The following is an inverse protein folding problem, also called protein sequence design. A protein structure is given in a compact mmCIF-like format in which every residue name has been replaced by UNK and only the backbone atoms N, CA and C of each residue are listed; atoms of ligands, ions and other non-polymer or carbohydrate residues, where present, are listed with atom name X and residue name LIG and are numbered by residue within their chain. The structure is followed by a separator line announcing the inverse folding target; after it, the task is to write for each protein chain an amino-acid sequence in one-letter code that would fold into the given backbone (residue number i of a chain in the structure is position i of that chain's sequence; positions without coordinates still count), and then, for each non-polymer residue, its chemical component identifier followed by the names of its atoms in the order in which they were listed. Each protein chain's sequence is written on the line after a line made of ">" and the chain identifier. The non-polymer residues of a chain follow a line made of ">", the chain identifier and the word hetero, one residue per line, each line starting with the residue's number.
data_IF_054751901161
#
_entry.id   IF_054751901161
#
_cell.length_a   1.000
_cell.length_b   1.000
_cell.length_c   1.000
_cell.angle_alpha   90.00
_cell.angle_beta   90.00
_cell.angle_gamma   90.00
#
_symmetry.space_group_name_H-M   'P 1'
#
loop_
_entity.id
_entity.type
_entity.pdbx_description
1 polymer ?
#
# COMPACT_ATOMS: atom_id res chain seq x y z
N UNK A 1 -0.97 -13.44 -25.37
CA UNK A 1 -0.63 -12.81 -23.68
C UNK A 1 -0.38 -11.42 -24.45
N UNK A 2 -1.30 -10.53 -23.50
CA UNK A 2 -1.18 -8.91 -23.63
C UNK A 2 -0.22 -8.26 -22.66
N UNK A 3 1.05 -7.68 -23.05
CA UNK A 3 1.59 -7.22 -22.58
C UNK A 3 1.39 -6.31 -21.40
N UNK A 4 1.96 -6.18 -19.90
CA UNK A 4 1.22 -5.13 -19.07
C UNK A 4 1.90 -3.54 -19.54
N UNK A 5 1.63 -2.43 -19.15
CA UNK A 5 2.18 -1.54 -19.22
C UNK A 5 2.85 -0.62 -18.31
N UNK A 6 2.88 -1.56 -17.07
CA UNK A 6 3.60 -1.44 -15.80
C UNK A 6 3.91 -2.89 -15.05
N UNK A 7 5.22 -2.74 -14.50
CA UNK A 7 5.39 -4.07 -13.51
C UNK A 7 5.99 -3.57 -12.61
N UNK A 8 6.11 -4.25 -11.48
CA UNK A 8 6.58 -4.21 -10.38
C UNK A 8 6.80 -5.61 -9.51
N UNK A 9 7.56 -5.49 -8.78
CA UNK A 9 8.14 -6.74 -8.06
C UNK A 9 7.82 -6.62 -6.62
N UNK A 10 6.54 -7.08 -5.98
CA UNK A 10 6.62 -6.73 -4.64
C UNK A 10 7.00 -7.71 -3.50
N UNK A 11 8.26 -8.04 -3.04
CA UNK A 11 8.67 -9.05 -2.18
C UNK A 11 8.57 -10.53 -3.42
N UNK A 12 8.22 -11.49 -3.01
CA UNK A 12 8.06 -12.58 -4.02
C UNK A 12 6.75 -12.52 -5.00
N UNK A 13 6.30 -11.50 -5.28
CA UNK A 13 4.76 -11.45 -5.97
C UNK A 13 5.17 -10.45 -7.02
N UNK A 14 4.80 -10.73 -7.94
CA UNK A 14 4.66 -9.68 -9.92
C UNK A 14 3.41 -8.80 -9.98
N UNK A 15 3.50 -8.03 -9.33
CA UNK A 15 2.64 -7.43 -9.94
C UNK A 15 2.91 -6.74 -11.75
N UNK A 16 1.98 -6.78 -12.45
CA UNK A 16 1.45 -6.34 -13.46
C UNK A 16 0.19 -5.59 -13.86
N UNK A 17 0.40 -4.16 -14.24
CA UNK A 17 -1.38 -3.32 -14.36
C UNK A 17 -0.82 -2.91 -15.50
N UNK A 18 -2.71 -3.12 -16.19
CA UNK A 18 -2.82 -2.89 -17.52
C UNK A 18 -3.85 -1.65 -17.31
N UNK A 19 -3.13 -0.44 -17.88
CA UNK A 19 -3.83 1.00 -17.79
C UNK A 19 -3.90 1.63 -18.88
N UNK A 20 -4.54 1.65 -19.87
CA UNK A 20 -4.63 2.36 -21.06
C UNK A 20 -4.86 3.41 -21.48
N UNK A 21 -5.88 4.18 -20.28
CA UNK A 21 -5.84 5.37 -20.10
C UNK A 21 -4.17 6.15 -19.66
N UNK A 22 -4.04 7.35 -20.40
CA UNK A 22 -2.45 7.70 -19.63
C UNK A 22 -2.45 8.47 -18.55
N UNK A 23 -3.60 9.15 -17.84
CA UNK A 23 -3.77 9.56 -17.05
C UNK A 23 -3.76 8.17 -15.85
N UNK A 24 -4.58 7.30 -16.06
CA UNK A 24 -4.82 6.29 -14.74
C UNK A 24 -3.07 5.92 -15.03
N UNK A 25 -2.54 5.58 -15.48
CA UNK A 25 -1.20 4.48 -16.36
C UNK A 25 -0.27 6.19 -14.87
N UNK A 26 -0.24 7.00 -15.80
CA UNK A 26 0.67 7.73 -14.68
C UNK A 26 0.22 7.91 -12.95
N UNK A 27 -0.90 7.94 -12.48
CA UNK A 27 -1.08 7.71 -11.22
C UNK A 27 -0.48 6.15 -10.84
N UNK A 28 -0.79 5.11 -11.24
CA UNK A 28 -0.11 3.98 -10.90
C UNK A 28 0.96 3.75 -11.27
N UNK A 29 2.26 4.30 -11.77
CA UNK A 29 3.31 4.46 -12.60
C UNK A 29 4.05 5.11 -11.26
N UNK A 30 3.31 6.42 -10.83
CA UNK A 30 3.94 7.22 -9.72
C UNK A 30 3.77 5.94 -8.37
N UNK A 31 2.73 5.65 -8.23
CA UNK A 31 2.46 4.57 -6.78
C UNK A 31 3.18 3.40 -6.40
N UNK A 32 3.53 2.21 -7.82
CA UNK A 32 3.94 1.15 -7.61
C UNK A 32 5.74 1.49 -7.28
N UNK A 33 6.02 2.70 -7.95
CA UNK A 33 7.32 3.17 -6.95
C UNK A 33 7.50 3.50 -5.54
N UNK A 34 6.51 3.62 -4.84
CA UNK A 34 6.17 3.27 -3.19
C UNK A 34 6.16 1.87 -2.62
N UNK A 35 6.17 0.69 -3.28
CA UNK A 35 5.55 -0.17 -2.92
C UNK A 35 7.29 -1.01 -2.86
N UNK A 36 6.81 -1.78 -1.15
CA UNK A 36 7.93 -2.60 -1.39
C UNK A 36 8.83 -3.50 -2.54
N UNK A 37 9.97 -3.17 -2.82
CA UNK A 37 10.73 -4.13 -3.45
C UNK A 37 11.30 -5.18 -3.11
N UNK A 38 11.52 -5.78 -4.25
CA UNK A 38 11.93 -7.62 -3.73
C UNK A 38 12.58 -8.08 -3.16
N UNK A 39 12.42 -9.20 -2.86
CA UNK A 39 12.97 -9.85 -1.45
C UNK A 39 14.16 -10.91 -2.31
N UNK A 40 15.09 -11.32 -1.98
CA UNK A 40 16.00 -12.20 -2.04
C UNK A 40 15.32 -13.64 -2.25
N UNK A 41 14.05 -13.67 -2.21
CA UNK A 41 13.45 -15.35 -3.18
C UNK A 41 12.51 -15.33 -4.13
N UNK A 42 12.69 -16.17 -4.50
CA UNK A 42 11.99 -16.36 -6.52
C UNK A 42 10.94 -16.33 -6.68
N UNK A 43 10.10 -15.68 -7.61
CA UNK A 43 9.13 -15.43 -7.58
C UNK A 43 7.71 -16.76 -7.34
N UNK A 44 6.71 -15.90 -6.73
CA UNK A 44 5.41 -17.18 -5.93
C UNK A 44 4.58 -16.69 -6.78
N UNK A 45 4.20 -15.87 -7.62
CA UNK A 45 3.48 -15.84 -8.46
C UNK A 45 3.22 -14.52 -9.14
N UNK A 46 1.69 -14.37 -9.67
CA UNK A 46 1.41 -13.01 -10.53
C UNK A 46 -0.03 -12.31 -10.17
N UNK A 47 0.48 -11.30 -9.84
CA UNK A 47 -1.12 -10.05 -9.50
C UNK A 47 -1.29 -9.49 -10.47
N UNK A 48 -2.40 -9.32 -10.81
CA UNK A 48 -2.63 -8.67 -12.03
C UNK A 48 -3.96 -7.86 -11.98
N UNK A 49 -3.57 -6.44 -12.62
CA UNK A 49 -4.17 -5.31 -12.77
C UNK A 49 -5.19 -4.90 -13.69
N UNK A 50 -6.52 -4.47 -14.21
CA UNK A 50 -6.85 -4.08 -15.32
C UNK A 50 -7.42 -2.70 -15.11
N UNK A 51 -6.82 -1.26 -15.19
CA UNK A 51 -7.77 -0.29 -14.71
C UNK A 51 -8.49 0.09 -16.56
N UNK A 52 -9.36 0.67 -16.65
CA UNK A 52 -10.30 0.85 -17.84
C UNK A 52 -10.86 2.73 -17.37
N UNK A 53 -11.01 3.32 -18.22
CA UNK A 53 -12.08 4.61 -18.39
C UNK A 53 -13.06 4.23 -18.86
N UNK A 54 -14.26 4.42 -18.29
CA UNK A 54 -15.38 4.56 -19.02
C UNK A 54 -16.64 4.57 -18.42
N UNK A 55 -17.53 4.25 -18.32
CA UNK A 55 -18.93 4.32 -17.29
C UNK A 55 -18.82 2.88 -16.49
N UNK A 56 -18.58 3.27 -15.40
CA UNK A 56 -18.15 2.11 -13.99
C UNK A 56 -20.11 1.94 -14.10
N UNK A 57 -20.05 0.78 -13.96
CA UNK A 57 -21.64 -0.02 -12.98
C UNK A 57 -22.04 0.46 -12.00
N UNK A 58 -22.82 0.97 -11.37
CA UNK A 58 -23.51 0.89 -10.47
C UNK A 58 -24.27 -0.21 -9.35
N UNK A 59 -23.48 -0.28 -8.40
CA UNK A 59 -23.82 -1.64 -7.20
C UNK A 59 -25.64 -1.31 -7.42
N UNK A 60 -26.52 -2.48 -7.17
CA UNK A 60 -27.84 -2.70 -7.05
C UNK A 60 -27.77 -2.63 -5.63
N UNK A 61 -28.64 -2.54 -4.67
CA UNK A 61 -28.83 -2.68 -3.30
C UNK A 61 -28.79 -4.18 -2.88
N UNK A 62 -27.81 -4.07 -2.10
CA UNK A 62 -27.68 -5.99 -1.29
C UNK A 62 -27.61 -6.09 -0.25
N UNK A 63 -27.76 -6.77 0.35
CA UNK A 63 -27.54 -7.37 1.68
C UNK A 63 -26.75 -7.29 2.75
N UNK A 64 -25.46 -7.73 1.86
CA UNK A 64 -24.11 -7.95 2.17
C UNK A 64 -23.17 -6.87 2.25
N UNK A 65 -23.61 -5.92 2.53
CA UNK A 65 -22.60 -4.53 2.03
C UNK A 65 -22.04 -3.85 2.82
N UNK A 66 -20.45 -3.68 3.19
CA UNK A 66 -20.06 -2.87 4.18
C UNK A 66 -19.33 -1.62 3.48
N UNK A 67 -19.67 -0.76 3.99
CA UNK A 67 -18.87 0.85 3.15
C UNK A 67 -17.95 1.17 4.06
N UNK A 68 -17.19 1.60 3.63
CA UNK A 68 -16.19 2.40 4.29
C UNK A 68 -15.71 3.35 3.54
N UNK A 69 -15.20 4.53 3.79
CA UNK A 69 -14.58 6.34 3.17
C UNK A 69 -15.14 6.02 1.42
N UNK A 70 -16.43 5.65 1.51
CA UNK A 70 -17.08 6.28 0.44
C UNK A 70 -17.00 4.91 -1.11
N UNK A 71 -16.39 3.80 -0.62
CA UNK A 71 -16.33 2.18 -1.15
C UNK A 71 -17.60 1.41 -0.99
N UNK A 72 -18.46 0.82 -1.17
CA UNK A 72 -19.03 -0.27 -0.88
C UNK A 72 -18.26 -1.70 -1.56
N UNK A 73 -18.22 -2.15 -0.22
CA UNK A 73 -17.17 -4.27 -0.31
C UNK A 73 -18.94 -4.94 -0.30
N UNK A 74 -18.80 -5.70 -1.80
CA UNK A 74 -19.72 -6.68 -1.64
C UNK A 74 -18.80 -8.46 -2.25
N UNK A 75 -18.98 -9.30 -1.07
CA UNK A 75 -18.18 -10.41 -1.73
C UNK A 75 -19.36 -11.64 -2.24
N UNK A 76 -19.34 -11.69 -3.47
CA UNK A 76 -20.12 -13.31 -4.11
C UNK A 76 -19.16 -14.03 -4.27
N UNK A 77 -19.66 -15.66 -3.93
CA UNK A 77 -18.72 -16.53 -4.89
C UNK A 77 -17.72 -16.82 -5.21
N UNK A 78 -16.65 -16.25 -4.44
CA UNK A 78 -14.85 -16.05 -4.18
C UNK A 78 -14.49 -14.26 -5.08
N UNK A 79 -15.45 -14.05 -5.11
CA UNK A 79 -15.42 -12.42 -6.17
C UNK A 79 -16.05 -11.43 -5.18
N UNK A 80 -14.55 -9.93 -4.98
CA UNK A 80 -15.12 -9.00 -4.27
C UNK A 80 -15.28 -8.07 -5.16
N UNK A 81 -16.61 -7.52 -5.05
CA UNK A 81 -17.86 -6.27 -5.74
C UNK A 81 -16.67 -5.14 -5.03
N UNK A 82 -16.34 -4.08 -5.91
CA UNK A 82 -16.17 -2.79 -5.23
C UNK A 82 -16.70 -1.89 -6.28
N UNK A 83 -17.18 -0.95 -5.61
CA UNK A 83 -18.03 -0.08 -6.30
C UNK A 83 -17.88 1.91 -5.25
N UNK A 84 -17.68 2.69 -6.21
CA UNK A 84 -17.77 4.06 -5.49
C UNK A 84 -18.13 4.81 -6.81
N UNK A 85 -18.90 6.10 -5.96
CA UNK A 85 -19.31 7.14 -6.86
C UNK A 85 -18.61 7.03 -8.48
N UNK A 86 -17.64 7.07 -8.64
CA UNK A 86 -17.00 7.40 -10.26
C UNK A 86 -15.88 5.85 -10.48
N UNK A 87 -16.08 4.94 -9.36
CA UNK A 87 -15.71 3.81 -9.91
C UNK A 87 -16.47 2.03 -9.61
N UNK A 88 -16.26 1.68 -10.36
CA UNK A 88 -16.84 0.06 -10.30
C UNK A 88 -15.16 -0.77 -10.96
N UNK A 89 -15.33 -2.23 -10.04
CA UNK A 89 -14.70 -3.37 -9.98
C UNK A 89 -15.07 -4.65 -9.40
N UNK A 90 -14.42 -5.19 -9.84
CA UNK A 90 -14.30 -7.04 -9.53
C UNK A 90 -12.83 -7.05 -9.27
N UNK A 91 -12.80 -8.06 -8.21
CA UNK A 91 -11.60 -8.44 -8.08
C UNK A 91 -11.99 -10.17 -7.57
N UNK A 92 -11.00 -10.73 -8.36
CA UNK A 92 -10.67 -12.62 -7.64
C UNK A 92 -9.85 -12.77 -6.87
N UNK A 93 -9.41 -12.14 -5.53
CA UNK A 93 -8.30 -12.41 -4.76
C UNK A 93 -7.04 -13.94 -4.82
N UNK A 94 -8.10 -14.63 -4.95
CA UNK A 94 -7.43 -16.41 -4.56
C UNK A 94 -6.79 -16.40 -6.39
N UNK A 95 -6.97 -15.84 -7.51
CA UNK A 95 -6.41 -15.83 -8.90
C UNK A 95 -5.49 -14.92 -8.72
N UNK A 96 -5.87 -13.95 -8.02
CA UNK A 96 -4.56 -12.72 -8.29
C UNK A 96 -5.15 -12.14 -9.46
N UNK A 97 -6.20 -11.32 -9.48
CA UNK A 97 -6.87 -10.69 -11.15
C UNK A 97 -7.82 -9.51 -9.84
N UNK A 98 -7.85 -8.67 -10.98
CA UNK A 98 -8.93 -7.60 -10.60
C UNK A 98 -9.02 -6.69 -11.56
N UNK A 99 -9.95 -6.05 -11.92
CA UNK A 99 -10.44 -5.44 -13.16
C UNK A 99 -11.54 -4.21 -12.72
N UNK A 100 -11.15 -2.55 -13.33
CA UNK A 100 -11.66 -1.71 -12.67
C UNK A 100 -12.51 -0.76 -13.47
N UNK A 101 -13.06 0.06 -13.69
CA UNK A 101 -13.54 0.60 -14.68
C UNK A 101 -13.72 1.90 -14.00
N UNK A 102 -13.48 3.29 -14.53
CA UNK A 102 -12.97 4.53 -13.70
C UNK A 102 -13.74 5.20 -14.60
N UNK A 103 -14.51 6.83 -14.00
CA UNK A 103 -15.37 7.15 -14.73
C UNK A 103 -14.31 8.04 -15.70
N UNK A 104 -14.82 8.86 -16.68
CA UNK A 104 -13.90 9.88 -17.53
C UNK A 104 -13.38 11.34 -16.85
N UNK A 105 -14.56 11.35 -15.57
CA UNK A 105 -14.26 12.53 -14.96
C UNK A 105 -13.11 12.11 -13.62
N UNK A 106 -13.29 11.29 -13.27
CA UNK A 106 -12.32 10.65 -12.38
C UNK A 106 -10.78 10.37 -12.95
N UNK A 107 -10.54 10.16 -13.82
CA UNK A 107 -9.40 9.16 -14.35
C UNK A 107 -7.99 10.12 -13.84
N UNK A 108 -8.49 11.29 -13.24
CA UNK A 108 -7.39 12.11 -12.46
C UNK A 108 -7.05 12.00 -11.07
N UNK A 109 -7.92 11.47 -10.19
CA UNK A 109 -8.27 10.99 -9.17
C UNK A 109 -7.46 10.46 -8.67
N UNK A 110 -6.25 10.81 -8.09
CA UNK A 110 -4.74 9.85 -8.05
C UNK A 110 -5.63 9.26 -6.44
N UNK A 111 -6.25 9.87 -5.29
CA UNK A 111 -7.09 9.42 -4.41
C UNK A 111 -7.72 7.81 -4.67
N UNK A 112 -8.49 8.02 -5.26
CA UNK A 112 -9.41 7.05 -5.64
C UNK A 112 -8.61 5.93 -6.37
N UNK A 113 -7.86 6.08 -7.62
CA UNK A 113 -6.87 4.98 -8.10
C UNK A 113 -5.82 4.20 -7.36
N UNK A 114 -5.57 4.96 -6.14
CA UNK A 114 -4.13 4.38 -5.43
C UNK A 114 -5.12 3.59 -4.51
N UNK A 115 -6.27 4.14 -3.72
CA UNK A 115 -7.18 3.27 -2.99
C UNK A 115 -7.65 2.20 -3.92
N UNK A 116 -8.86 1.78 -5.24
CA UNK A 116 -8.78 0.95 -5.85
C UNK A 116 -7.40 -0.36 -5.77
N UNK A 117 -6.18 0.00 -5.92
CA UNK A 117 -5.09 -0.58 -5.87
C UNK A 117 -4.87 -1.41 -4.77
N UNK A 118 -4.79 -0.29 -3.99
CA UNK A 118 -4.23 -0.90 -2.23
C UNK A 118 -4.91 -1.84 -1.58
N UNK A 119 -6.29 -1.45 -2.04
CA UNK A 119 -7.84 -2.18 -1.00
C UNK A 119 -7.40 -3.80 -1.95
N UNK A 120 -7.60 -3.52 -3.19
CA UNK A 120 -7.30 -5.50 -3.70
C UNK A 120 -6.20 -6.13 -3.65
N UNK A 121 -4.74 -5.18 -3.54
CA UNK A 121 -3.82 -6.01 -3.49
C UNK A 121 -3.43 -6.41 -1.93
N UNK A 122 -4.16 -5.38 -0.56
CA UNK A 122 -4.31 -5.79 0.31
C UNK A 122 -4.59 -7.45 0.30
N UNK A 123 -6.16 -7.29 -0.38
CA UNK A 123 -7.46 -8.42 -0.19
C UNK A 123 -6.67 -9.43 -0.84
N UNK A 124 -5.48 -9.35 -2.13
CA UNK A 124 -5.05 -10.30 -2.53
C UNK A 124 -3.91 -11.40 -1.71
N UNK A 125 -3.39 -10.19 -1.25
CA UNK A 125 -2.38 -10.85 -0.08
C UNK A 125 -2.34 -10.85 1.03
N UNK A 126 -3.55 -10.74 1.31
CA UNK A 126 -4.26 -11.73 2.89
C UNK A 126 -5.00 -12.72 2.19
N UNK A 127 -5.71 -13.21 1.52
CA UNK A 127 -6.07 -14.54 0.43
C UNK A 127 -4.84 -15.15 0.20
N UNK A 128 -2.97 -15.53 0.89
CA UNK A 128 -1.77 -15.47 0.45
C UNK A 128 -1.07 -15.15 1.90
N UNK A 129 -2.01 -15.27 2.71
CA UNK A 129 -1.44 -15.53 4.67
C UNK A 129 -0.77 -14.36 4.87
N UNK A 130 -0.68 -12.99 4.08
CA UNK A 130 -0.08 -11.66 4.08
C UNK A 130 -1.20 -10.67 4.81
N UNK A 131 -1.12 -10.06 5.61
CA UNK A 131 -2.08 -9.35 6.17
C UNK A 131 -1.55 -7.88 6.32
N UNK A 132 -2.27 -6.62 5.23
CA UNK A 132 -2.12 -5.35 5.86
C UNK A 132 -2.51 -4.91 6.76
N UNK A 133 -1.83 -4.02 7.55
CA UNK A 133 -2.30 -3.08 8.43
C UNK A 133 -1.61 -1.77 8.45
N UNK A 134 -2.48 -0.59 8.75
CA UNK A 134 -2.05 0.60 8.73
C UNK A 134 -0.97 0.78 10.11
N UNK A 135 0.09 0.58 9.78
CA UNK A 135 1.32 0.50 11.40
C UNK A 135 1.92 1.30 10.64
N UNK A 136 2.79 1.71 12.13
CA UNK A 136 4.19 1.77 11.59
C UNK A 136 5.32 0.51 12.06
N UNK A 137 6.24 0.11 11.35
CA UNK A 137 7.08 -1.02 11.22
C UNK A 137 8.80 -0.36 11.79
N UNK A 138 9.21 -0.97 12.31
CA UNK A 138 10.74 -0.72 12.54
C UNK A 138 11.52 -2.01 12.89
N UNK A 139 12.72 -1.70 12.39
CA UNK A 139 14.05 -3.11 12.93
C UNK A 139 14.61 -2.51 13.89
N UNK A 140 15.03 -3.34 14.57
CA UNK A 140 16.23 -3.25 15.37
C UNK A 140 17.27 -4.98 15.88
N UNK A 141 18.03 -4.95 15.53
CA UNK A 141 19.15 -5.64 15.99
C UNK A 141 18.67 -6.90 15.55
N UNK A 142 18.09 -7.21 14.31
CA UNK A 142 17.07 -8.31 13.89
C UNK A 142 15.60 -8.48 14.73
N UNK A 143 15.12 -7.37 15.34
CA UNK A 143 14.34 -7.69 15.72
C UNK A 143 12.96 -6.64 15.15
N UNK A 144 11.67 -6.49 15.12
CA UNK A 144 10.45 -6.22 14.57
C UNK A 144 9.68 -5.24 15.85
N UNK A 145 9.96 -4.00 15.63
CA UNK A 145 9.18 -3.48 16.55
C UNK A 145 7.75 -2.50 15.67
N UNK A 146 6.62 -3.26 16.00
CA UNK A 146 5.08 -2.65 15.36
C UNK A 146 4.43 -1.74 15.95
N UNK A 147 4.39 -0.40 15.73
CA UNK A 147 3.26 0.76 16.47
C UNK A 147 2.18 0.86 15.75
N UNK A 148 1.15 0.56 16.33
CA UNK A 148 -0.55 0.42 15.71
C UNK A 148 -0.65 1.56 16.10
N UNK A 149 -2.06 2.33 15.54
CA UNK A 149 -2.89 3.88 16.56
C UNK A 149 -3.92 3.86 15.32
N UNK A 150 -4.75 5.19 16.07
CA UNK A 150 -5.29 5.87 14.74
C UNK A 150 -4.45 7.06 13.81
N UNK A 151 -5.07 7.38 13.10
CA UNK A 151 -4.41 8.73 12.14
C UNK A 151 -4.51 9.80 12.99
N UNK A 152 -3.17 10.30 12.98
CA UNK A 152 -3.30 11.63 13.97
C UNK A 152 -2.47 10.75 15.49
N UNK A 153 -2.22 9.85 15.70
CA UNK A 153 -1.70 9.01 16.94
C UNK A 153 -0.46 9.48 17.14
N UNK A 154 0.14 9.80 16.42
CA UNK A 154 1.42 9.98 15.77
C UNK A 154 2.71 8.88 16.01
N UNK A 155 2.02 8.25 14.64
CA UNK A 155 2.34 7.12 14.67
C UNK A 155 3.86 7.23 13.87
N UNK A 156 3.99 8.22 12.93
CA UNK A 156 5.07 8.93 12.37
C UNK A 156 6.28 9.87 12.73
N UNK A 157 5.58 10.60 13.80
CA UNK A 157 6.56 11.15 15.00
C UNK A 157 7.55 10.01 15.50
N UNK A 158 6.83 8.88 15.98
CA UNK A 158 7.60 7.85 16.68
C UNK A 158 8.33 7.01 15.51
N UNK A 159 8.02 7.09 14.27
CA UNK A 159 8.87 6.61 13.10
C UNK A 159 10.20 7.04 13.42
N UNK A 160 9.98 8.48 13.64
CA UNK A 160 11.26 9.61 12.89
C UNK A 160 12.49 9.50 14.60
N UNK A 161 11.81 9.42 15.46
CA UNK A 161 12.39 9.39 17.04
C UNK A 161 12.88 8.05 16.74
N UNK A 162 12.10 6.62 16.61
CA UNK A 162 13.21 5.23 16.46
C UNK A 162 13.94 5.26 15.48
N UNK A 163 14.14 5.99 14.55
CA UNK A 163 15.03 6.39 13.48
C UNK A 163 16.50 7.09 14.06
N UNK A 164 16.22 8.02 14.88
CA UNK A 164 16.98 8.73 15.49
C UNK A 164 17.37 7.92 16.54
N UNK A 165 16.92 6.79 17.37
CA UNK A 165 17.74 6.03 18.02
C UNK A 165 18.22 4.99 17.39
N UNK A 166 18.36 5.13 15.94
CA UNK A 166 18.89 3.90 15.54
C UNK A 166 18.31 2.89 15.27
N UNK A 167 17.08 2.48 15.23
CA UNK A 167 16.21 1.76 14.37
C UNK A 167 16.04 1.40 13.25
N UNK A 168 16.21 0.79 12.37
CA UNK A 168 16.14 0.70 11.25
C UNK A 168 14.37 0.65 10.63
N UNK A 169 13.73 2.32 9.79
CA UNK A 169 12.60 2.18 9.58
C UNK A 169 12.01 1.47 8.23
N UNK A 170 10.92 0.53 8.65
CA UNK A 170 10.63 0.17 7.28
C UNK A 170 9.56 0.33 6.85
N UNK A 171 8.53 1.12 7.53
CA UNK A 171 7.24 1.99 6.95
C UNK A 171 6.41 2.60 8.02
N UNK A 172 5.82 3.97 7.53
CA UNK A 172 5.32 4.27 9.12
C UNK A 172 3.48 4.60 8.45
N UNK A 173 3.17 3.82 7.25
CA UNK A 173 2.25 3.86 6.92
C UNK A 173 1.44 2.68 6.62
N UNK A 174 1.50 1.12 5.61
CA UNK A 174 1.58 0.24 5.58
C UNK A 174 2.79 -1.19 5.56
N UNK A 175 2.18 -1.69 7.07
CA UNK A 175 3.16 -3.13 7.19
C UNK A 175 2.26 -4.20 7.11
N UNK A 176 2.71 -5.50 6.40
CA UNK A 176 2.25 -6.32 6.23
C UNK A 176 2.95 -7.45 7.44
N UNK A 177 1.93 -8.21 7.75
CA UNK A 177 2.05 -8.94 8.59
C UNK A 177 1.80 -10.28 8.15
N UNK A 178 2.65 -11.17 8.23
CA UNK A 178 3.42 -12.56 7.90
C UNK A 178 3.45 -13.76 9.28
N UNK A 179 1.79 -14.22 9.40
CA UNK A 179 2.58 -15.57 10.51
C UNK A 179 3.29 -16.96 9.87
N UNK A 180 4.29 -17.27 10.71
CA UNK A 180 4.85 -18.34 10.57
C UNK A 180 4.39 -19.21 11.76
N UNK A 181 5.14 -20.33 11.65
CA UNK A 181 4.66 -21.65 12.70
C UNK A 181 5.59 -21.37 14.12
N UNK A 182 6.19 -20.24 14.27
CA UNK A 182 6.91 -19.90 15.23
C UNK A 182 7.24 -18.08 15.81
N UNK A 183 6.95 -17.55 14.77
CA UNK A 183 6.56 -15.99 15.13
C UNK A 183 5.48 -15.03 14.18
N UNK A 184 5.06 -14.20 14.33
CA UNK A 184 4.58 -13.46 13.27
C UNK A 184 5.37 -12.46 12.76
N UNK A 185 6.23 -12.33 10.95
CA UNK A 185 7.03 -11.60 10.84
C UNK A 185 6.40 -10.41 10.22
N UNK A 186 6.90 -9.11 10.52
CA UNK A 186 6.40 -7.86 9.54
C UNK A 186 7.45 -7.34 8.88
N UNK A 187 6.84 -6.99 7.35
CA UNK A 187 7.76 -6.41 6.64
C UNK A 187 6.95 -5.32 5.84
N UNK A 188 7.55 -4.34 5.34
CA UNK A 188 6.77 -2.98 4.28
C UNK A 188 5.75 -3.51 3.69
N UNK A 189 5.03 -3.10 3.30
CA UNK A 189 3.91 -3.04 2.01
C UNK A 189 4.47 -1.89 1.07
N UNK A 190 4.27 -0.82 1.83
CA UNK A 190 4.89 0.41 1.23
C UNK A 190 6.11 0.78 2.04
N UNK A 191 7.43 1.57 0.86
CA UNK A 191 8.56 1.82 1.79
C UNK A 191 8.59 3.50 2.10
N UNK A 192 7.82 3.92 2.75
CA UNK A 192 7.59 5.95 2.88
C UNK A 192 7.84 5.75 4.30
N UNK A 193 8.27 6.80 4.93
CA UNK A 193 8.22 7.56 5.87
C UNK A 193 7.36 9.10 5.64
N UNK A 194 6.58 9.20 6.56
CA UNK A 194 6.02 11.03 6.61
C UNK A 194 6.79 11.74 7.83
N UNK A 195 7.13 12.71 7.35
CA UNK A 195 7.91 13.70 8.25
C UNK A 195 6.90 14.63 8.09
N UNK A 196 6.76 15.28 9.36
CA UNK A 196 6.02 16.80 9.85
C UNK A 196 6.82 17.77 9.30
N UNK A 197 6.63 18.93 8.20
CA UNK A 197 7.22 19.35 8.23
C UNK A 197 8.16 20.44 8.25
N UNK A 198 7.64 20.53 9.61
CA UNK A 198 8.54 21.32 10.54
C UNK A 198 9.33 20.90 11.50
N UNK A 199 9.56 19.45 11.28
CA UNK A 199 10.70 18.11 11.52
C UNK A 199 11.90 17.79 10.45
N UNK A 200 11.21 18.15 9.44
CA UNK A 200 12.56 18.42 8.24
C UNK A 200 14.04 19.15 8.39
N UNK A 201 15.23 18.58 8.70
CA UNK A 201 15.83 18.72 9.32
C UNK A 201 16.69 19.48 8.16
N UNK A 202 17.34 21.24 8.02
CA UNK A 202 17.61 21.76 7.03
C UNK A 202 19.13 20.80 6.88
N UNK A 203 19.41 21.06 5.04
CA UNK A 203 20.35 20.04 4.94
C UNK A 203 20.70 18.62 5.14
N UNK A 204 19.64 17.89 5.37
CA UNK A 204 19.56 16.61 5.52
C UNK A 204 19.32 15.97 3.86
N UNK A 205 19.60 15.09 3.43
CA UNK A 205 19.14 14.62 1.73
C UNK A 205 18.29 13.47 2.55
N UNK A 206 17.37 13.90 1.56
CA UNK A 206 15.89 13.29 1.93
C UNK A 206 15.56 12.92 0.31
N UNK A 207 15.32 11.50 0.07
CA UNK A 207 14.65 11.62 -1.19
C UNK A 207 12.98 11.94 -0.98
N UNK A 208 12.59 13.12 -1.37
CA UNK A 208 11.20 13.02 -1.41
C UNK A 208 10.17 12.80 -2.53
N UNK A 209 9.62 12.22 -2.34
CA UNK A 209 8.37 11.43 -3.18
C UNK A 209 7.00 12.30 -3.11
N UNK A 210 6.52 12.85 -2.52
CA UNK A 210 5.19 13.78 -2.36
C UNK A 210 5.57 15.03 -1.27
N UNK A 211 4.67 16.24 -1.12
CA UNK A 211 4.77 17.19 -0.50
C UNK A 211 3.08 17.63 -0.08
N UNK A 212 2.83 17.64 0.83
CA UNK A 212 1.12 17.32 1.20
C UNK A 212 1.09 18.56 2.20
N UNK A 213 1.61 19.99 1.29
CA UNK A 213 1.19 21.16 2.60
C UNK A 213 -0.41 21.35 2.88
N UNK A 214 -1.55 21.06 1.62
CA UNK A 214 -2.97 21.21 2.30
C UNK A 214 -3.56 20.22 2.96
N UNK A 215 -3.07 19.46 4.17
CA UNK A 215 -2.88 18.59 5.15
C UNK A 215 -3.51 19.33 6.33
N UNK A 216 -3.99 19.12 7.46
CA UNK A 216 -4.21 19.77 8.51
C UNK A 216 -2.67 19.58 9.31
N UNK A 217 -1.89 18.59 8.90
CA UNK A 217 -0.58 18.35 9.22
C UNK A 217 -0.10 18.53 8.55
N UNK A 218 0.62 19.28 7.49
CA UNK A 218 1.47 19.36 7.19
C UNK A 218 2.81 18.60 6.99
N UNK A 219 3.02 17.95 5.98
CA UNK A 219 3.81 16.78 5.69
C UNK A 219 4.49 16.31 4.42
N UNK A 220 5.92 15.67 4.63
CA UNK A 220 6.67 15.33 3.57
C UNK A 220 6.94 13.87 3.74
N UNK A 221 6.40 12.89 2.24
CA UNK A 221 6.49 11.95 2.13
C UNK A 221 8.39 11.30 1.47
N UNK A 222 8.81 10.86 2.14
CA UNK A 222 10.16 10.26 2.02
C UNK A 222 10.16 8.56 1.20
N UNK A 223 11.53 8.33 1.06
CA UNK A 223 11.82 7.21 0.84
C UNK A 223 12.51 6.31 2.37
N UNK A 224 12.36 5.25 2.77
CA UNK A 224 12.62 4.89 3.90
C UNK A 224 14.51 5.12 4.40
N UNK A 225 14.97 5.08 3.07
CA UNK A 225 16.46 5.32 3.20
C UNK A 225 16.43 6.38 3.02
N UNK A 226 15.96 7.27 3.05
CA UNK A 226 16.83 8.94 3.31
C UNK A 226 16.23 8.86 5.10
N UNK A 227 15.71 8.15 6.10
CA UNK A 227 16.02 7.88 7.54
C UNK A 227 17.48 7.00 7.80
N UNK A 228 16.93 5.76 8.64
CA UNK A 228 17.66 4.48 8.31
C UNK A 228 17.71 3.58 7.91
N UNK A 229 18.26 2.66 7.43
CA UNK A 229 17.61 1.24 6.44
C UNK A 229 17.93 0.57 7.78
N UNK A 230 16.79 -0.47 7.33
CA UNK A 230 16.76 -1.62 8.18
C UNK A 230 17.99 -2.72 8.13
N UNK A 231 18.35 -3.45 8.85
CA UNK A 231 18.97 -4.96 8.79
C UNK A 231 18.62 -5.73 8.08
N UNK A 232 16.91 -5.73 8.66
CA UNK A 232 16.32 -7.07 8.16
C UNK A 232 15.27 -6.44 7.70
N UNK A 233 14.61 -7.19 6.64
CA UNK A 233 13.19 -6.51 5.59
C UNK A 233 12.31 -7.77 6.46
N UNK A 234 12.29 -8.90 7.03
CA UNK A 234 11.42 -9.72 7.91
C UNK A 234 11.93 -9.74 9.06
N UNK A 235 11.75 -8.66 9.97
CA UNK A 235 12.05 -9.11 11.23
C UNK A 235 10.90 -9.90 11.58
N UNK A 236 11.51 -11.13 12.78
CA UNK A 236 10.46 -11.28 14.06
C UNK A 236 9.63 -10.13 14.81
N UNK A 237 8.61 -10.33 14.66
CA UNK A 237 7.86 -9.04 16.14
C UNK A 237 8.09 -9.61 17.41
N UNK A 238 8.64 -8.57 18.11
CA UNK A 238 8.94 -8.53 19.49
C UNK A 238 8.38 -7.55 20.41
N UNK A 239 7.72 -6.62 19.44
CA UNK A 239 7.24 -5.38 20.53
C UNK A 239 5.92 -5.16 19.54
N UNK A 240 4.70 -4.86 20.15
CA UNK A 240 3.24 -4.35 19.32
C UNK A 240 3.27 -3.15 20.23
N UNK A 241 3.07 -1.70 19.94
CA UNK A 241 3.19 -0.64 20.83
C UNK A 241 1.58 0.37 20.33
#
# INVERSE_FOLDING_TARGET
>A
MTVADLSHRLGEWDVEIRAPHPSIRGVLAHYIEYLEGPLPVGAAGTLRFLFEAGAPEQAGDAQDERSALGYRFQRRRGELLVSHAHASGTARPDEGEARFVIADSAVRDSELIRDLLSITLAEMLRCRGLFAIHAALAEYRGAGVLVIGQTGAGKSTLSLGMAEAGMGVLTDDWALLEPTETAIRGRALVRTASLPIDQVRPGAMYHVLERREDEALPKVVVTRESLRAPGELRPPLRLVV
#
